data_IF_966775051136
#
_entry.id   IF_966775051136
#
_cell.length_a   1.000
_cell.length_b   1.000
_cell.length_c   1.000
_cell.angle_alpha   90.00
_cell.angle_beta   90.00
_cell.angle_gamma   90.00
#
_symmetry.space_group_name_H-M   'P 1'
#
loop_
_entity.id
_entity.type
_entity.pdbx_description
1 polymer ?
#
# COMPACT_ATOMS: atom_id res chain seq x y z
N UNK A 1 39.58 8.77 -10.64
CA UNK A 1 38.79 9.45 -9.95
C UNK A 1 37.83 8.62 -8.88
N UNK A 2 37.72 8.19 -8.40
CA UNK A 2 36.26 7.32 -7.52
C UNK A 2 35.11 7.79 -7.55
N UNK A 3 34.08 7.24 -8.34
CA UNK A 3 33.09 7.66 -8.59
C UNK A 3 32.34 7.49 -6.79
N UNK A 4 32.28 9.13 -6.40
CA UNK A 4 31.86 8.94 -5.03
C UNK A 4 29.77 8.94 -5.49
N UNK A 5 29.67 7.78 -5.52
CA UNK A 5 28.43 7.21 -5.78
C UNK A 5 27.38 7.24 -3.91
N UNK A 6 27.07 9.09 -4.31
CA UNK A 6 26.17 9.21 -3.20
C UNK A 6 25.90 8.07 -2.37
N UNK A 7 25.61 7.19 -1.39
CA UNK A 7 24.86 7.11 -0.49
C UNK A 7 23.44 8.09 0.12
N UNK A 8 22.14 7.82 -1.07
CA UNK A 8 21.01 8.39 -0.30
C UNK A 8 20.88 8.20 0.88
N UNK A 9 20.91 9.35 1.73
CA UNK A 9 20.91 8.97 3.50
C UNK A 9 19.82 8.81 3.58
N UNK A 10 19.00 7.54 4.68
CA UNK A 10 18.24 7.63 5.45
C UNK A 10 17.07 8.59 5.62
N UNK A 11 16.13 8.98 5.69
CA UNK A 11 15.22 10.03 5.86
C UNK A 11 15.16 10.27 7.14
N UNK A 12 15.40 11.75 7.10
CA UNK A 12 16.18 12.00 8.74
C UNK A 12 14.70 11.78 9.96
N UNK A 13 13.81 11.93 9.17
CA UNK A 13 12.73 11.28 10.25
C UNK A 13 12.19 9.35 10.45
N UNK A 14 13.10 8.74 9.78
CA UNK A 14 12.99 7.30 9.75
C UNK A 14 14.39 6.87 10.20
N UNK A 15 14.55 5.59 10.31
CA UNK A 15 15.57 4.40 11.10
C UNK A 15 15.63 3.20 9.52
N UNK A 16 16.86 3.47 9.10
CA UNK A 16 17.52 2.38 7.77
C UNK A 16 18.43 1.37 8.58
N UNK A 17 18.10 0.19 7.94
CA UNK A 17 18.93 -1.06 8.29
C UNK A 17 18.65 -1.80 6.83
N UNK A 18 20.18 -1.89 5.89
CA UNK A 18 20.15 -2.26 5.15
C UNK A 18 19.23 -1.63 3.68
N UNK A 19 18.30 -2.69 3.49
CA UNK A 19 17.41 -2.22 2.17
C UNK A 19 16.12 -1.80 2.88
N UNK A 20 16.06 -1.71 4.52
CA UNK A 20 14.72 -1.49 4.94
C UNK A 20 14.86 -0.18 5.29
N UNK A 21 13.36 0.26 5.36
CA UNK A 21 13.19 1.91 5.69
C UNK A 21 12.25 1.77 6.54
N UNK A 22 12.19 2.23 7.95
CA UNK A 22 11.26 1.50 8.88
C UNK A 22 11.10 3.46 9.09
N UNK A 23 9.76 3.91 8.61
CA UNK A 23 9.18 5.42 8.92
C UNK A 23 8.10 5.17 10.04
N UNK A 24 7.36 4.06 9.93
CA UNK A 24 6.24 3.65 11.27
C UNK A 24 5.97 4.57 12.92
N UNK A 25 4.86 4.51 13.29
CA UNK A 25 4.52 5.08 14.53
C UNK A 25 5.27 6.33 14.79
N UNK A 26 5.64 7.28 13.68
CA UNK A 26 6.19 8.93 13.81
C UNK A 26 5.27 10.05 13.69
N UNK A 27 4.00 9.78 13.89
CA UNK A 27 3.14 10.90 13.58
C UNK A 27 3.86 11.57 11.85
N UNK A 28 3.45 10.90 11.10
CA UNK A 28 4.01 11.52 9.68
C UNK A 28 2.64 11.75 9.07
N UNK A 29 2.42 13.03 8.63
CA UNK A 29 1.72 13.54 7.70
C UNK A 29 1.49 13.27 6.14
N UNK A 30 2.91 12.83 6.00
CA UNK A 30 3.24 12.25 4.53
C UNK A 30 4.32 11.76 4.44
N UNK A 31 4.49 10.53 3.00
CA UNK A 31 5.13 9.82 2.82
C UNK A 31 7.08 10.76 2.68
N UNK A 32 8.02 10.35 3.81
CA UNK A 32 9.32 11.26 3.85
C UNK A 32 9.99 10.87 2.56
N UNK A 33 10.34 12.50 2.16
CA UNK A 33 11.34 12.04 0.98
C UNK A 33 12.80 11.23 1.15
N UNK A 34 13.32 11.43 -0.07
CA UNK A 34 14.77 10.72 -0.52
C UNK A 34 14.86 9.19 -0.02
N UNK A 35 13.66 8.84 0.21
CA UNK A 35 13.98 7.24 0.40
C UNK A 35 14.95 6.44 -0.52
N UNK A 36 15.87 5.62 -0.14
CA UNK A 36 17.01 5.02 -1.38
C UNK A 36 16.25 4.41 -2.38
N UNK A 37 16.52 4.05 -3.19
CA UNK A 37 16.10 3.14 -4.34
C UNK A 37 16.28 1.81 -4.30
N UNK A 38 16.72 1.53 -3.56
CA UNK A 38 17.67 0.50 -3.08
C UNK A 38 17.14 -0.39 -2.03
N UNK A 39 15.51 0.61 -1.40
CA UNK A 39 14.78 -0.07 -0.39
C UNK A 39 14.14 -1.14 -1.36
N UNK A 40 13.97 -2.00 -0.08
CA UNK A 40 12.95 -3.87 -0.55
C UNK A 40 11.85 -3.62 0.74
N UNK A 41 11.84 -2.98 1.66
CA UNK A 41 10.95 -2.49 2.95
C UNK A 41 10.82 -1.57 2.85
N UNK A 42 9.26 -1.04 3.29
CA UNK A 42 9.23 0.15 3.90
C UNK A 42 8.17 0.75 4.67
N UNK A 43 8.13 0.68 5.78
CA UNK A 43 7.15 0.71 6.85
C UNK A 43 6.71 1.99 6.80
N UNK A 44 5.88 2.23 6.58
CA UNK A 44 5.14 3.84 7.12
C UNK A 44 3.32 3.66 7.75
N UNK A 45 3.58 2.13 8.44
CA UNK A 45 2.22 2.09 9.28
C UNK A 45 2.16 2.84 10.85
N UNK A 46 0.72 3.08 10.80
CA UNK A 46 0.68 4.01 12.49
C UNK A 46 1.13 5.33 11.69
N UNK A 47 0.62 5.77 10.74
CA UNK A 47 0.89 7.63 11.04
C UNK A 47 -0.12 8.06 10.43
N UNK A 48 -0.70 9.61 9.98
CA UNK A 48 -1.30 10.82 10.34
C UNK A 48 -1.10 11.14 8.65
N UNK A 49 -1.01 9.92 7.44
CA UNK A 49 -0.72 10.45 6.19
C UNK A 49 -2.14 9.58 5.58
N UNK A 50 -2.66 10.89 5.10
CA UNK A 50 -4.10 11.13 4.52
C UNK A 50 -4.34 11.21 3.35
N UNK A 51 -2.99 11.57 2.47
CA UNK A 51 -3.36 11.73 1.09
C UNK A 51 -1.50 10.68 0.41
N UNK A 52 -1.55 10.13 -0.51
CA UNK A 52 -0.47 9.75 -1.45
C UNK A 52 -0.06 11.01 -2.57
N UNK A 53 1.06 11.48 -3.04
CA UNK A 53 1.41 12.33 -3.98
C UNK A 53 1.09 11.18 -5.11
N UNK A 54 1.03 11.71 -6.39
CA UNK A 54 1.13 11.04 -7.27
C UNK A 54 2.89 10.55 -8.13
N UNK A 55 2.69 9.40 -8.15
CA UNK A 55 4.41 8.64 -8.62
C UNK A 55 5.37 8.93 -7.28
N UNK A 56 4.95 8.74 -5.60
CA UNK A 56 5.44 8.83 -4.60
C UNK A 56 6.30 7.34 -4.54
N UNK A 57 5.97 6.38 -5.13
CA UNK A 57 6.79 4.83 -4.92
C UNK A 57 7.67 5.35 -6.18
N UNK A 58 7.62 5.41 -7.74
CA UNK A 58 7.87 5.24 -9.06
C UNK A 58 9.18 5.00 -8.88
N UNK A 59 9.69 5.70 -8.28
CA UNK A 59 11.28 5.07 -7.92
C UNK A 59 11.76 4.24 -7.04
N UNK A 60 10.68 3.58 -6.19
CA UNK A 60 11.30 2.10 -5.47
C UNK A 60 10.98 0.97 -6.16
N UNK A 61 11.55 0.90 -7.72
CA UNK A 61 11.28 -0.31 -8.25
C UNK A 61 11.76 -1.77 -7.52
N UNK A 62 12.78 -1.58 -6.93
CA UNK A 62 13.17 -2.79 -5.90
C UNK A 62 12.25 -3.37 -5.13
N UNK A 63 11.16 -2.46 -4.17
CA UNK A 63 10.44 -2.90 -3.32
C UNK A 63 9.46 -3.88 -3.25
N UNK A 64 9.96 -4.81 -2.24
CA UNK A 64 9.06 -5.84 -1.86
C UNK A 64 7.28 -6.01 -1.28
N UNK A 65 7.79 -5.03 0.21
CA UNK A 65 6.83 -5.25 1.12
C UNK A 65 6.45 -3.80 1.17
N UNK A 66 5.16 -2.84 1.05
CA UNK A 66 4.86 -1.65 1.23
C UNK A 66 3.92 -1.83 2.71
N UNK A 67 4.21 -1.53 3.96
CA UNK A 67 3.24 -0.97 4.79
C UNK A 67 2.48 0.36 4.80
N UNK A 68 1.58 0.60 4.26
CA UNK A 68 0.36 2.12 4.86
C UNK A 68 -0.57 1.64 5.61
N UNK A 69 -0.68 0.48 6.69
CA UNK A 69 -2.17 0.44 7.16
C UNK A 69 -2.08 1.06 8.65
N UNK A 70 -3.09 0.85 8.87
CA UNK A 70 -3.14 2.41 10.12
C UNK A 70 -2.98 3.81 9.70
N UNK A 71 -3.26 4.28 8.42
CA UNK A 71 -3.08 5.61 7.83
C UNK A 71 -4.66 5.78 8.14
N UNK A 72 -5.18 7.26 8.09
CA UNK A 72 -6.29 7.91 7.67
C UNK A 72 -6.06 8.09 5.95
N UNK A 73 -6.07 7.17 5.51
CA UNK A 73 -5.67 7.48 3.37
C UNK A 73 -7.67 7.36 3.27
N UNK A 74 -7.55 8.37 2.23
CA UNK A 74 -8.81 8.38 2.25
C UNK A 74 -9.14 8.09 0.78
N UNK A 75 -8.22 8.23 -0.45
CA UNK A 75 -8.09 7.65 -1.55
C UNK A 75 -6.29 6.78 -1.71
N UNK A 76 -6.38 6.30 -3.14
CA UNK A 76 -5.26 6.26 -3.90
C UNK A 76 -5.30 7.25 -5.37
N UNK A 77 -3.86 7.89 -5.37
CA UNK A 77 -3.86 8.50 -6.88
C UNK A 77 -3.75 7.06 -7.84
N UNK A 78 -4.22 7.34 -9.00
CA UNK A 78 -4.30 6.52 -10.13
C UNK A 78 -2.72 6.11 -10.46
N UNK A 79 -2.60 5.02 -10.67
CA UNK A 79 -1.07 4.13 -10.69
C UNK A 79 0.04 4.38 -10.14
N UNK A 80 -0.50 4.92 -8.61
CA UNK A 80 0.31 5.07 -7.40
C UNK A 80 1.45 3.71 -7.34
N UNK A 81 1.38 2.69 -7.69
CA UNK A 81 1.50 1.61 -7.62
C UNK A 81 2.63 0.45 -8.84
N UNK A 82 1.90 2.06 -10.14
CA UNK A 82 2.18 0.93 -11.41
C UNK A 82 3.80 0.27 -11.71
N UNK A 83 4.87 1.40 -10.73
CA UNK A 83 6.31 0.74 -11.02
C UNK A 83 6.63 -0.30 -9.85
N UNK A 84 6.02 -0.41 -8.98
CA UNK A 84 6.16 -1.88 -8.22
C UNK A 84 5.76 -3.23 -8.56
N UNK A 85 6.37 -3.75 -9.57
CA UNK A 85 6.15 -5.03 -10.20
C UNK A 85 6.54 -6.70 -9.16
N UNK A 86 7.75 -5.67 -8.18
CA UNK A 86 8.69 -6.63 -7.83
C UNK A 86 7.65 -6.91 -6.14
N UNK A 87 6.41 -6.18 -5.89
CA UNK A 87 6.35 -5.82 -4.91
C UNK A 87 5.67 -7.11 -4.30
N UNK A 88 5.22 -7.73 -3.53
CA UNK A 88 5.46 -9.53 -2.88
C UNK A 88 3.83 -9.40 -1.81
N UNK A 89 4.69 -7.83 -0.71
CA UNK A 89 3.47 -7.39 0.49
C UNK A 89 2.85 -6.12 0.25
N UNK A 90 1.63 -5.78 0.36
CA UNK A 90 0.85 -4.79 0.27
C UNK A 90 -0.39 -4.83 1.51
N UNK A 91 -0.08 -3.55 2.32
CA UNK A 91 -0.84 -3.63 3.50
C UNK A 91 -0.78 -2.55 3.59
N UNK A 92 -2.81 -2.35 3.24
CA UNK A 92 -3.57 -0.91 2.91
C UNK A 92 -4.80 -1.49 4.50
N UNK A 93 -5.07 -2.62 4.87
CA UNK A 93 -5.96 -2.35 5.74
C UNK A 93 -5.83 -1.05 7.05
N UNK A 94 -7.52 -1.10 7.67
CA UNK A 94 -7.63 0.05 9.10
C UNK A 94 -6.94 1.12 7.96
N UNK A 95 -7.51 1.98 7.26
CA UNK A 95 -7.73 2.95 6.12
C UNK A 95 -8.72 3.60 6.19
N UNK A 96 -8.85 4.79 5.90
CA UNK A 96 -10.59 5.25 5.15
C UNK A 96 -10.72 5.56 3.67
N UNK A 97 -9.76 4.31 2.54
CA UNK A 97 -10.43 3.93 1.47
C UNK A 97 -11.77 4.07 1.44
N UNK A 98 -12.52 4.20 0.36
CA UNK A 98 -13.90 3.79 -0.15
C UNK A 98 -13.72 3.15 -1.13
N UNK A 99 -13.11 3.40 -1.89
CA UNK A 99 -12.43 2.62 -3.87
C UNK A 99 -10.90 2.30 -3.46
N UNK A 100 -10.80 1.88 -4.64
CA UNK A 100 -9.43 1.57 -5.53
C UNK A 100 -9.90 1.80 -6.81
N UNK A 101 -8.77 3.01 -7.46
CA UNK A 101 -8.97 3.39 -8.70
C UNK A 101 -8.64 1.91 -9.59
N UNK A 102 -9.39 1.85 -11.07
CA UNK A 102 -9.53 0.80 -11.63
C UNK A 102 -7.52 0.81 -11.92
N UNK A 103 -7.53 -0.25 -12.17
CA UNK A 103 -5.95 -1.04 -12.77
C UNK A 103 -5.38 -0.53 -11.60
N UNK A 104 -5.30 0.12 -10.41
CA UNK A 104 -4.09 -0.27 -9.07
C UNK A 104 -3.14 -1.30 -9.31
N UNK A 105 -3.78 -2.41 -9.48
CA UNK A 105 -3.26 -3.56 -8.47
C UNK A 105 -3.43 -4.13 -9.81
N UNK A 106 -2.53 -3.64 -11.16
CA UNK A 106 -3.05 -4.03 -12.60
C UNK A 106 -1.24 -4.87 -12.83
N UNK A 107 -0.27 -3.73 -12.42
CA UNK A 107 0.87 -4.02 -12.26
C UNK A 107 1.77 -4.90 -11.52
N UNK A 108 0.83 -5.21 -9.91
CA UNK A 108 1.40 -6.21 -9.40
C UNK A 108 1.71 -7.71 -9.42
N UNK A 109 2.49 -8.11 -10.68
CA UNK A 109 2.67 -9.66 -10.93
C UNK A 109 3.11 -10.43 -10.09
N UNK A 110 3.90 -10.13 -8.96
CA UNK A 110 4.07 -10.97 -7.55
C UNK A 110 3.82 -10.63 -6.33
N UNK A 111 2.34 -10.39 -6.31
CA UNK A 111 1.67 -10.21 -5.36
C UNK A 111 1.15 -11.20 -4.46
N UNK A 112 1.87 -11.80 -3.34
CA UNK A 112 1.19 -12.88 -2.97
C UNK A 112 0.29 -12.53 -1.92
N UNK A 113 1.11 -11.30 -1.04
CA UNK A 113 -0.24 -11.36 0.63
C UNK A 113 -0.79 -10.21 0.11
N UNK A 114 -2.19 -9.20 0.41
CA UNK A 114 -2.87 -8.35 0.48
C UNK A 114 -4.07 -7.85 1.54
N UNK A 115 -3.47 -7.22 2.34
CA UNK A 115 -4.73 -6.57 3.32
C UNK A 115 -5.72 -5.48 3.07
N UNK A 116 -6.74 -6.03 3.07
CA UNK A 116 -8.01 -4.72 2.84
C UNK A 116 -8.35 -4.36 3.67
N UNK A 117 -8.82 -5.27 4.73
CA UNK A 117 -10.07 -5.11 5.95
C UNK A 117 -9.93 -4.08 7.17
N UNK A 118 -10.86 -3.58 7.24
CA UNK A 118 -11.12 -2.35 7.87
C UNK A 118 -10.92 -1.16 7.48
N UNK A 119 -11.53 -1.55 6.18
CA UNK A 119 -11.49 0.03 5.07
C UNK A 119 -13.56 0.27 5.22
N UNK A 120 -13.67 1.65 4.93
CA UNK A 120 -15.39 1.91 4.84
C UNK A 120 -15.42 1.87 3.27
N UNK A 121 -15.54 0.57 2.88
CA UNK A 121 -15.72 0.60 1.17
C UNK A 121 -16.70 0.61 0.72
N UNK A 122 -17.11 1.82 -0.15
CA UNK A 122 -18.49 2.36 -0.47
C UNK A 122 -18.93 1.09 -1.57
N UNK A 123 -19.93 0.34 -1.35
CA UNK A 123 -20.26 -0.80 -1.97
C UNK A 123 -21.48 0.16 -2.71
N UNK A 124 -21.94 1.02 -2.81
CA UNK A 124 -23.83 1.83 -3.10
C UNK A 124 -22.65 3.03 -4.86
N UNK A 125 -21.19 2.94 -4.55
CA UNK A 125 -20.91 3.36 -6.00
C UNK A 125 -19.94 2.22 -6.53
N UNK A 126 -20.60 2.90 -8.03
CA UNK A 126 -19.51 1.85 -9.22
C UNK A 126 -18.10 1.90 -8.80
N UNK A 127 -17.59 2.90 -8.56
CA UNK A 127 -15.65 2.62 -8.76
C UNK A 127 -15.43 1.57 -7.93
N UNK A 128 -16.86 1.04 -6.78
CA UNK A 128 -16.27 -0.53 -6.16
C UNK A 128 -15.69 -1.51 -6.99
N UNK A 129 -16.36 -1.28 -8.25
CA UNK A 129 -16.92 -2.63 -8.91
C UNK A 129 -15.41 -3.28 -9.58
N UNK A 130 -13.72 -2.61 -9.71
CA UNK A 130 -12.81 -2.82 -10.14
C UNK A 130 -12.56 -3.51 -8.55
N UNK A 131 -12.24 -3.40 -7.36
CA UNK A 131 -12.24 -3.74 -6.46
C UNK A 131 -12.75 -5.29 -6.12
N UNK A 132 -14.07 -5.91 -6.40
CA UNK A 132 -14.98 -6.80 -6.00
C UNK A 132 -14.35 -7.65 -6.87
N UNK A 133 -14.37 -7.49 -8.27
CA UNK A 133 -13.97 -8.16 -9.30
C UNK A 133 -12.60 -8.95 -9.34
N UNK A 134 -11.87 -8.21 -8.58
CA UNK A 134 -10.49 -7.87 -8.45
C UNK A 134 -9.78 -9.04 -7.19
N UNK A 135 -10.50 -8.85 -6.59
CA UNK A 135 -10.80 -9.79 -5.19
C UNK A 135 -11.31 -11.03 -5.28
N UNK A 136 -12.08 -11.11 -6.03
CA UNK A 136 -13.06 -12.80 -6.52
C UNK A 136 -11.78 -13.25 -7.09
N UNK A 137 -11.12 -12.62 -8.41
CA UNK A 137 -9.86 -13.31 -9.14
C UNK A 137 -8.76 -13.80 -8.23
N UNK A 138 -8.88 -13.26 -7.57
CA UNK A 138 -7.28 -13.36 -6.53
C UNK A 138 -7.35 -13.68 -4.61
N UNK A 139 -8.69 -14.31 -4.69
CA UNK A 139 -9.55 -14.97 -3.10
C UNK A 139 -7.97 -15.23 -2.76
N UNK A 140 -6.94 -16.00 -2.82
CA UNK A 140 -6.36 -16.98 -2.28
C UNK A 140 -5.11 -16.10 -1.23
N UNK A 141 -4.81 -14.87 -2.55
CA UNK A 141 -3.87 -14.02 -1.72
C UNK A 141 -4.53 -12.85 -0.80
N UNK A 142 -5.69 -12.50 -0.68
CA UNK A 142 -6.76 -11.23 -0.18
C UNK A 142 -6.74 -11.71 1.22
N UNK A 143 -6.31 -10.60 2.33
CA UNK A 143 -6.41 -10.87 3.90
C UNK A 143 -5.70 -12.78 4.53
N UNK A 144 -4.79 -13.32 4.04
CA UNK A 144 -4.49 -14.09 4.17
C UNK A 144 -4.19 -14.83 5.69
N UNK A 145 -3.62 -15.99 6.13
CA UNK A 145 -3.27 -15.77 7.19
C UNK A 145 -4.43 -16.08 8.56
N UNK A 146 -5.42 -16.38 8.30
CA UNK A 146 -6.36 -16.00 9.18
C UNK A 146 -7.41 -14.87 9.44
N UNK A 147 -6.96 -13.77 8.35
CA UNK A 147 -7.50 -12.36 8.54
C UNK A 147 -8.86 -12.39 8.49
N UNK A 148 -9.18 -13.56 7.45
CA UNK A 148 -10.81 -13.70 7.32
C UNK A 148 -11.24 -13.42 5.62
N UNK A 149 -9.66 -13.62 5.44
CA UNK A 149 -9.72 -14.11 3.45
C UNK A 149 -10.44 -13.03 3.14
N UNK A 150 -11.51 -13.19 1.31
CA UNK A 150 -11.98 -12.37 0.47
C UNK A 150 -13.12 -11.66 1.21
N UNK A 151 -13.48 -12.78 2.29
CA UNK A 151 -14.87 -11.92 2.94
C UNK A 151 -14.41 -10.73 4.09
N UNK A 152 -13.17 -10.77 4.32
CA UNK A 152 -13.37 -9.66 5.34
C UNK A 152 -13.08 -8.38 4.82
N UNK A 153 -13.07 -8.09 3.33
CA UNK A 153 -13.48 -6.88 2.56
C UNK A 153 -14.93 -6.64 2.92
N UNK A 154 -15.20 -5.65 3.80
CA UNK A 154 -16.78 -5.19 4.23
C UNK A 154 -17.02 -3.93 3.26
N UNK A 155 -18.13 -4.10 3.07
CA UNK A 155 -18.77 -2.69 2.41
C UNK A 155 -18.99 -1.81 4.06
N UNK A 156 -19.25 -0.78 4.04
CA UNK A 156 -19.46 0.17 4.88
C UNK A 156 -21.15 0.19 5.05
N UNK A 157 -21.42 0.51 6.42
CA UNK A 157 -22.94 0.60 6.92
C UNK A 157 -23.70 -0.62 6.56
N UNK A 158 -23.47 -1.35 5.60
CA UNK A 158 -24.10 -3.05 5.94
C UNK A 158 -22.83 -4.14 6.20
N UNK A 159 -22.23 -4.00 6.26
CA UNK A 159 -21.25 -5.03 6.77
C UNK A 159 -20.79 -6.63 6.17
N UNK A 160 -21.74 -6.51 4.83
CA UNK A 160 -21.45 -7.35 3.58
C UNK A 160 -20.49 -7.79 2.47
N UNK A 161 -19.88 -9.13 2.69
CA UNK A 161 -18.90 -9.04 1.80
C UNK A 161 -18.79 -8.20 0.70
N UNK A 162 -17.65 -7.49 0.03
CA UNK A 162 -17.37 -6.38 -1.13
C UNK A 162 -17.68 -7.71 -2.28
N UNK A 163 -17.43 -8.68 -2.10
CA UNK A 163 -17.71 -9.71 -3.21
C UNK A 163 -18.80 -10.11 -3.78
#
# INVERSE_FOLDING_TARGET
GALVQSAVACPSQCSCSATTVNCDSRSLASVPAEIPTTTKILRLYINQITKLEPGVFDRLVNLQHLHLNKNPLSALPAGVFNRLTQLTTLVLDTNQLKSIPRGAFDNLKSLTHIWLFGNPWDCECSDILYLKNWIVQHASIVNPLGNGGVDNVKCSGTNTPVR
#
